data_IF_670904446191
#
_entry.id   IF_670904446191
#
_cell.length_a   1.000
_cell.length_b   1.000
_cell.length_c   1.000
_cell.angle_alpha   90.00
_cell.angle_beta   90.00
_cell.angle_gamma   90.00
#
_symmetry.space_group_name_H-M   'P 1'
#
loop_
_entity.id
_entity.type
_entity.pdbx_description
1 polymer ?
#
# COMPACT_ATOMS: atom_id res chain seq x y z
N UNK A 1 4.73 30.14 -2.69
CA UNK A 1 3.85 29.95 -3.84
C UNK A 1 3.47 28.70 -4.86
N UNK A 2 1.90 28.31 -5.01
CA UNK A 2 1.70 27.15 -5.11
C UNK A 2 2.30 26.38 -6.04
N UNK A 3 2.48 25.40 -6.10
CA UNK A 3 2.83 24.29 -7.53
C UNK A 3 1.44 23.43 -7.69
N UNK A 4 0.41 24.36 -8.06
CA UNK A 4 -0.61 23.71 -8.66
C UNK A 4 -1.40 23.07 -9.78
N UNK A 5 -0.65 23.74 -10.82
CA UNK A 5 -0.38 24.11 -12.16
C UNK A 5 0.69 23.83 -12.97
N UNK A 6 0.50 23.16 -13.99
CA UNK A 6 1.56 22.72 -15.13
C UNK A 6 2.29 24.24 -15.20
N UNK A 7 2.01 25.39 -15.52
CA UNK A 7 2.85 26.81 -15.42
C UNK A 7 3.54 27.03 -14.77
N UNK A 8 2.94 26.69 -13.34
CA UNK A 8 3.58 26.79 -12.10
C UNK A 8 4.83 25.70 -11.63
N UNK A 9 4.40 24.69 -12.07
CA UNK A 9 5.74 23.52 -11.89
C UNK A 9 7.06 24.24 -13.39
N UNK A 10 6.59 24.55 -14.32
CA UNK A 10 7.12 24.89 -15.33
C UNK A 10 8.47 25.90 -14.71
N UNK A 11 7.78 27.34 -14.46
CA UNK A 11 8.72 28.46 -13.08
C UNK A 11 9.17 27.65 -12.52
N UNK A 12 9.29 26.76 -11.39
CA UNK A 12 9.60 26.12 -10.32
C UNK A 12 11.01 25.38 -10.94
N UNK A 13 10.44 24.39 -12.07
CA UNK A 13 11.94 23.37 -12.80
C UNK A 13 13.01 24.66 -13.64
N UNK A 14 12.58 25.48 -14.39
CA UNK A 14 13.29 26.68 -14.90
C UNK A 14 14.09 27.66 -13.85
N UNK A 15 13.25 28.00 -12.52
CA UNK A 15 14.29 28.62 -11.10
C UNK A 15 14.91 27.50 -11.02
N UNK A 16 15.20 26.62 -10.98
CA UNK A 16 16.20 24.95 -10.30
C UNK A 16 17.15 25.26 -11.19
N UNK A 17 17.33 25.64 -12.98
CA UNK A 17 18.08 25.01 -13.76
C UNK A 17 17.68 23.68 -14.25
N UNK A 18 16.45 23.12 -14.15
CA UNK A 18 16.35 21.70 -14.66
C UNK A 18 15.74 21.71 -16.07
N UNK A 19 16.26 21.01 -16.95
CA UNK A 19 15.95 20.55 -18.30
C UNK A 19 14.51 20.09 -18.29
N UNK A 20 13.54 20.22 -19.51
CA UNK A 20 12.13 19.25 -20.19
C UNK A 20 12.14 19.88 -21.06
N UNK A 21 11.53 18.42 -21.64
CA UNK A 21 11.21 19.08 -22.90
C UNK A 21 9.78 19.15 -22.81
N UNK A 22 9.39 18.41 -22.39
CA UNK A 22 7.57 18.93 -22.08
C UNK A 22 7.06 18.55 -20.19
N UNK A 23 5.81 19.15 -19.91
CA UNK A 23 5.09 18.12 -18.99
C UNK A 23 3.87 18.28 -18.90
N UNK A 24 3.52 17.25 -18.66
CA UNK A 24 1.92 16.43 -18.24
C UNK A 24 1.10 16.67 -16.97
N UNK A 25 0.39 16.79 -16.64
CA UNK A 25 -0.28 16.10 -15.49
C UNK A 25 -0.72 15.27 -15.67
N UNK A 26 -0.31 14.23 -14.41
CA UNK A 26 -0.97 12.82 -14.50
C UNK A 26 -2.33 12.94 -13.86
N UNK A 27 -3.13 12.13 -14.14
CA UNK A 27 -4.43 11.58 -13.58
C UNK A 27 -4.20 10.88 -12.88
N UNK A 28 -5.02 10.75 -11.54
CA UNK A 28 -5.06 9.55 -10.84
C UNK A 28 -4.85 10.84 -9.47
N UNK A 29 -4.47 9.93 -8.26
CA UNK A 29 -4.57 10.38 -6.72
C UNK A 29 -5.08 11.56 -6.05
N UNK A 30 -5.22 11.71 -5.03
CA UNK A 30 -6.59 11.76 -4.24
C UNK A 30 -5.59 13.41 -3.54
N UNK A 31 -4.28 13.06 -3.39
CA UNK A 31 -3.94 14.06 -2.23
C UNK A 31 -3.35 15.12 -2.93
N UNK A 32 -2.03 14.73 -3.98
CA UNK A 32 -1.12 15.48 -4.37
C UNK A 32 -1.20 15.76 -5.86
N UNK A 33 -0.56 16.90 -6.37
CA UNK A 33 -0.56 17.02 -7.45
C UNK A 33 1.03 16.51 -8.11
N UNK A 34 0.36 15.89 -9.56
CA UNK A 34 1.49 14.95 -10.06
C UNK A 34 1.77 15.27 -11.57
N UNK A 35 2.80 14.95 -12.30
CA UNK A 35 3.64 15.25 -13.44
C UNK A 35 4.34 14.49 -14.04
N UNK A 36 4.29 13.94 -15.32
CA UNK A 36 5.17 13.62 -16.07
C UNK A 36 6.00 14.45 -16.79
N UNK A 37 7.18 14.05 -16.52
CA UNK A 37 8.37 15.26 -16.79
C UNK A 37 8.89 14.27 -18.05
N UNK A 38 8.77 15.02 -19.62
CA UNK A 38 10.25 14.22 -20.64
C UNK A 38 11.32 15.15 -20.53
N UNK A 39 12.41 14.46 -20.19
CA UNK A 39 13.46 15.00 -20.52
C UNK A 39 14.30 15.26 -21.85
N UNK A 40 15.02 16.56 -22.55
CA UNK A 40 15.39 16.45 -23.81
C UNK A 40 16.17 15.09 -24.45
N UNK A 41 16.52 14.18 -23.39
CA UNK A 41 16.81 12.96 -24.08
C UNK A 41 16.19 11.76 -24.39
N UNK A 42 14.66 11.90 -23.81
CA UNK A 42 13.36 11.27 -24.33
C UNK A 42 13.05 10.48 -23.07
N UNK A 43 14.09 10.62 -21.53
CA UNK A 43 13.28 9.57 -20.88
C UNK A 43 12.46 10.36 -20.11
N UNK A 44 11.22 9.65 -19.22
CA UNK A 44 10.58 10.59 -18.68
C UNK A 44 10.33 10.10 -16.99
N UNK A 45 10.56 10.90 -16.46
CA UNK A 45 10.25 11.01 -15.06
C UNK A 45 8.86 11.73 -14.18
N UNK A 46 8.53 11.53 -12.96
CA UNK A 46 7.50 11.88 -12.26
C UNK A 46 8.16 12.83 -11.12
N UNK A 47 7.08 14.15 -11.35
CA UNK A 47 7.52 15.29 -10.41
C UNK A 47 6.00 15.24 -9.54
N UNK A 48 6.01 14.64 -8.38
CA UNK A 48 4.90 14.97 -7.02
C UNK A 48 5.30 15.63 -6.59
N UNK A 49 3.96 16.68 -6.14
CA UNK A 49 4.32 18.10 -5.11
C UNK A 49 2.72 17.97 -3.90
N UNK A 50 2.82 18.37 -2.69
CA UNK A 50 1.98 18.63 -1.66
C UNK A 50 1.67 19.79 -1.39
N UNK A 51 0.80 20.34 -1.46
CA UNK A 51 -0.06 21.55 -0.84
C UNK A 51 -0.23 21.31 0.33
N UNK A 52 -0.60 21.87 1.43
CA UNK A 52 -1.34 21.74 2.58
C UNK A 52 -2.81 21.15 2.71
N UNK A 53 -3.27 20.63 1.86
CA UNK A 53 -4.76 20.03 1.34
C UNK A 53 -4.72 18.90 0.70
N UNK A 54 -5.59 18.06 0.46
CA UNK A 54 -5.92 17.30 -0.21
C UNK A 54 -6.32 18.01 -1.41
N UNK A 55 -5.42 17.46 -2.71
CA UNK A 55 -5.92 17.92 -4.25
C UNK A 55 -7.48 18.00 -4.40
N UNK A 56 -7.84 16.78 -3.88
CA UNK A 56 -9.68 16.54 -4.69
C UNK A 56 -10.01 17.13 -3.91
N UNK A 57 -9.95 17.72 -2.23
CA UNK A 57 -11.24 17.98 -1.46
C UNK A 57 -10.32 19.24 -0.65
N UNK A 58 -9.93 20.61 -1.02
CA UNK A 58 -8.99 21.32 -0.87
C UNK A 58 -9.65 22.19 0.40
N UNK A 59 -10.75 21.93 0.76
CA UNK A 59 -11.45 22.03 2.34
C UNK A 59 -10.86 21.15 3.82
N UNK A 60 -9.90 20.13 3.31
CA UNK A 60 -9.29 18.63 3.96
C UNK A 60 -7.64 19.09 4.39
N UNK A 61 -7.73 19.78 5.41
CA UNK A 61 -6.20 20.00 5.54
C UNK A 61 -5.11 18.85 5.65
N UNK A 62 -4.04 18.07 4.88
CA UNK A 62 -3.03 17.76 5.01
C UNK A 62 -1.88 18.20 4.88
N UNK A 63 -1.29 17.24 6.06
CA UNK A 63 -0.07 18.07 6.38
C UNK A 63 1.03 17.82 5.11
N UNK A 64 1.99 18.79 4.47
CA UNK A 64 2.84 18.46 3.59
C UNK A 64 3.88 17.83 4.30
N UNK A 65 4.46 17.35 5.30
CA UNK A 65 5.46 16.83 5.58
C UNK A 65 5.41 15.60 5.11
N UNK A 66 4.10 14.81 4.83
CA UNK A 66 4.20 13.74 3.95
C UNK A 66 4.86 13.64 2.36
N UNK A 67 5.20 14.84 1.78
CA UNK A 67 6.77 14.63 1.11
C UNK A 67 7.78 14.39 1.47
N UNK A 68 8.25 14.80 2.29
CA UNK A 68 9.60 14.76 3.58
C UNK A 68 9.19 12.89 3.54
N UNK A 69 8.20 12.28 3.95
CA UNK A 69 8.67 11.02 4.42
C UNK A 69 8.49 10.37 3.65
N UNK A 70 8.08 10.66 2.24
CA UNK A 70 8.03 9.99 0.92
C UNK A 70 9.52 9.92 0.10
N UNK A 71 9.95 11.71 0.68
CA UNK A 71 11.28 11.81 -0.12
C UNK A 71 12.94 11.00 0.83
N UNK A 72 12.52 10.68 2.00
CA UNK A 72 13.13 10.06 2.55
C UNK A 72 13.04 8.59 2.89
N UNK A 73 11.90 8.01 2.32
CA UNK A 73 11.59 6.46 2.05
C UNK A 73 12.37 6.39 0.95
N UNK A 74 12.15 7.11 -0.30
CA UNK A 74 13.15 7.03 -1.53
C UNK A 74 14.64 6.85 -1.05
N UNK A 75 15.13 7.83 -0.37
CA UNK A 75 16.72 8.44 -0.04
C UNK A 75 17.04 6.43 0.73
N UNK A 76 16.57 6.14 1.44
CA UNK A 76 17.02 5.35 2.72
C UNK A 76 16.73 4.03 1.71
N UNK A 77 15.49 3.61 1.31
CA UNK A 77 15.40 2.44 1.72
C UNK A 77 15.59 1.55 0.53
N UNK A 78 16.13 2.05 -0.39
CA UNK A 78 16.81 0.92 -1.69
C UNK A 78 18.02 0.69 -1.22
N UNK A 79 18.99 1.72 -0.07
CA UNK A 79 20.49 1.19 0.44
C UNK A 79 20.06 -0.07 1.26
N UNK A 80 18.79 0.02 1.79
CA UNK A 80 18.29 -0.96 3.09
C UNK A 80 17.97 -2.35 2.37
N UNK A 81 17.44 -2.02 1.04
CA UNK A 81 16.65 -3.08 0.59
C UNK A 81 18.06 -3.56 -0.97
N UNK A 82 19.06 -3.43 -0.87
CA UNK A 82 20.03 -3.84 -1.99
C UNK A 82 19.97 -5.12 -2.28
N UNK A 83 19.68 -5.65 -3.95
CA UNK A 83 18.96 -6.69 -4.46
C UNK A 83 19.63 -8.46 -3.44
N UNK A 84 18.09 -8.78 -3.38
CA UNK A 84 17.54 -10.58 -3.69
C UNK A 84 17.25 -9.97 -4.95
N UNK A 85 17.90 -10.56 -6.20
CA UNK A 85 16.92 -10.65 -7.35
C UNK A 85 16.49 -12.23 -6.92
N UNK A 86 15.31 -12.32 -6.30
CA UNK A 86 14.67 -13.65 -6.82
C UNK A 86 15.20 -13.94 -8.22
N UNK A 87 15.73 -15.49 -8.38
CA UNK A 87 15.98 -16.25 -10.00
C UNK A 87 15.71 -15.16 -11.23
N UNK A 88 16.48 -15.45 -11.93
CA UNK A 88 16.01 -13.96 -13.44
C UNK A 88 14.96 -14.27 -14.06
N UNK A 89 14.38 -15.04 -13.99
CA UNK A 89 12.35 -15.31 -14.34
C UNK A 89 11.48 -14.61 -13.34
N UNK A 90 11.82 -14.34 -12.18
CA UNK A 90 11.26 -14.09 -11.26
C UNK A 90 10.62 -12.37 -11.32
N UNK A 91 9.66 -12.33 -11.05
CA UNK A 91 9.07 -10.56 -10.93
C UNK A 91 10.47 -9.40 -10.49
N UNK A 92 11.00 -8.54 -10.85
CA UNK A 92 11.31 -7.57 -9.92
C UNK A 92 10.57 -6.82 -9.55
N UNK A 93 11.05 -6.72 -7.77
CA UNK A 93 10.45 -5.45 -6.79
C UNK A 93 11.09 -4.59 -6.94
N UNK A 94 10.72 -3.11 -7.17
CA UNK A 94 12.05 -1.83 -6.62
C UNK A 94 10.99 -0.87 -6.10
N UNK A 95 11.95 0.23 -5.55
CA UNK A 95 11.76 1.22 -5.53
C UNK A 95 11.73 2.31 -6.56
N UNK A 96 11.15 3.18 -6.76
CA UNK A 96 11.90 4.56 -8.02
C UNK A 96 12.70 5.01 -7.47
N UNK A 97 13.51 5.40 -8.22
CA UNK A 97 14.90 6.20 -7.84
C UNK A 97 14.61 7.83 -7.63
N UNK A 98 14.93 7.90 -7.07
CA UNK A 98 14.61 9.48 -6.57
C UNK A 98 15.89 10.47 -7.15
N UNK A 99 15.57 11.02 -8.04
CA UNK A 99 16.74 12.11 -8.86
C UNK A 99 16.53 13.83 -8.18
N UNK A 100 15.67 14.22 -7.39
CA UNK A 100 15.60 15.41 -6.66
C UNK A 100 14.32 15.16 -5.66
N UNK A 101 14.83 16.11 -4.69
CA UNK A 101 14.16 16.93 -3.75
C UNK A 101 14.19 18.18 -2.89
N UNK A 102 13.38 18.64 -3.16
CA UNK A 102 13.03 19.95 -2.32
C UNK A 102 12.16 19.99 -1.06
N UNK A 103 12.95 19.93 -0.06
CA UNK A 103 11.59 19.88 1.09
C UNK A 103 11.01 21.28 1.96
N UNK A 104 11.79 22.71 0.71
CA UNK A 104 10.91 23.89 1.11
C UNK A 104 9.94 23.80 0.11
N UNK A 105 9.87 23.22 -0.99
CA UNK A 105 8.87 23.34 -2.13
C UNK A 105 8.19 22.58 -2.16
N UNK A 106 8.10 21.52 -0.80
CA UNK A 106 7.54 20.03 -1.00
C UNK A 106 7.45 19.50 -2.03
N UNK A 107 8.64 19.53 -3.02
CA UNK A 107 8.28 18.56 -4.27
C UNK A 107 9.57 17.68 -4.33
N UNK A 108 9.18 16.39 -5.34
CA UNK A 108 10.17 15.49 -5.51
C UNK A 108 10.35 14.96 -6.96
N UNK A 109 11.06 14.72 -7.61
CA UNK A 109 11.24 13.56 -8.83
C UNK A 109 11.95 12.54 -9.06
N UNK A 110 11.01 11.45 -9.32
CA UNK A 110 11.55 10.40 -8.79
C UNK A 110 11.12 9.57 -10.63
N UNK A 111 11.77 8.42 -10.75
CA UNK A 111 11.48 7.43 -11.75
C UNK A 111 9.80 6.72 -12.41
N UNK A 112 9.52 7.66 -13.56
CA UNK A 112 8.66 6.88 -14.18
C UNK A 112 8.75 6.04 -14.16
N UNK A 113 7.45 4.92 -13.76
CA UNK A 113 7.72 3.45 -13.09
C UNK A 113 6.55 3.26 -14.10
N UNK A 114 5.78 3.53 -14.84
CA UNK A 114 4.75 3.28 -15.92
C UNK A 114 3.73 4.01 -15.33
N UNK A 115 2.46 3.28 -16.27
CA UNK A 115 1.30 4.34 -16.70
C UNK A 115 0.01 3.16 -15.94
N UNK A 116 0.34 2.04 -15.99
CA UNK A 116 -0.39 1.29 -15.43
C UNK A 116 -0.49 0.33 -13.58
N UNK A 117 -1.28 0.59 -13.13
CA UNK A 117 -1.01 -0.14 -11.89
C UNK A 117 -1.97 -1.64 -11.81
N UNK A 118 -1.18 -2.42 -10.85
CA UNK A 118 -1.36 -4.21 -10.45
C UNK A 118 -2.96 -4.39 -10.64
N UNK A 119 -3.91 -3.14 -9.85
CA UNK A 119 -4.81 -3.06 -9.47
C UNK A 119 -5.86 -2.81 -11.12
N UNK A 120 -5.37 -1.89 -12.45
CA UNK A 120 -6.06 -1.68 -13.34
C UNK A 120 -5.24 -2.98 -14.98
N UNK A 121 -3.92 -3.53 -13.96
CA UNK A 121 -3.34 -4.66 -14.94
C UNK A 121 -3.69 -6.07 -14.71
N UNK A 122 -4.03 -5.94 -13.80
CA UNK A 122 -4.58 -7.89 -13.07
C UNK A 122 -5.90 -8.35 -13.87
N UNK A 123 -7.26 -7.83 -14.05
CA UNK A 123 -8.16 -7.96 -14.94
C UNK A 123 -7.74 -8.40 -16.83
N UNK A 124 -6.46 -7.88 -17.30
CA UNK A 124 -6.34 -8.17 -18.40
C UNK A 124 -5.17 -9.09 -18.34
N UNK A 125 -4.76 -9.36 -17.42
CA UNK A 125 -2.93 -10.38 -17.54
C UNK A 125 -3.83 -11.84 -17.32
N UNK A 126 -3.30 -12.79 -17.71
CA UNK A 126 -3.09 -14.42 -18.00
C UNK A 126 -3.12 -14.54 -16.28
N UNK A 127 -4.28 -15.59 -15.97
CA UNK A 127 -3.74 -16.17 -14.69
C UNK A 127 -2.58 -16.74 -14.52
N UNK A 128 -1.61 -17.35 -15.42
CA UNK A 128 -0.24 -17.98 -15.19
C UNK A 128 0.26 -17.24 -14.53
N UNK A 129 0.71 -15.60 -14.73
CA UNK A 129 1.78 -14.91 -14.34
C UNK A 129 1.70 -14.12 -13.30
N UNK A 130 -0.17 -14.25 -12.70
CA UNK A 130 -0.34 -13.56 -11.70
C UNK A 130 0.35 -14.13 -10.14
N UNK A 131 0.12 -15.33 -9.71
CA UNK A 131 1.40 -16.04 -8.70
C UNK A 131 2.46 -15.67 -8.52
N UNK A 132 3.20 -15.60 -9.71
CA UNK A 132 4.93 -14.70 -9.87
C UNK A 132 4.87 -13.48 -9.42
N UNK A 133 3.77 -12.66 -9.73
CA UNK A 133 3.69 -11.47 -9.24
C UNK A 133 3.47 -11.21 -7.40
N UNK A 134 2.52 -12.40 -7.39
CA UNK A 134 2.00 -12.13 -5.79
C UNK A 134 3.47 -13.11 -4.91
N UNK A 135 3.99 -13.93 -5.44
CA UNK A 135 4.73 -14.17 -4.44
C UNK A 135 6.31 -12.95 -4.38
N UNK A 136 7.01 -12.34 -5.45
CA UNK A 136 7.45 -11.86 -5.48
C UNK A 136 7.28 -10.22 -4.44
N UNK A 137 6.10 -9.85 -4.47
CA UNK A 137 5.40 -8.78 -3.55
C UNK A 137 5.60 -9.12 -2.00
N UNK A 138 5.30 -10.69 -1.95
CA UNK A 138 5.26 -11.15 -0.65
C UNK A 138 6.66 -11.49 0.21
N UNK A 139 7.25 -11.46 -0.79
CA UNK A 139 9.08 -11.52 -0.52
C UNK A 139 9.61 -10.46 -0.14
N UNK A 140 9.22 -9.63 -1.10
CA UNK A 140 10.14 -8.01 -0.60
C UNK A 140 9.72 -8.03 0.25
N UNK A 141 7.81 -7.74 0.44
CA UNK A 141 7.74 -7.01 1.79
C UNK A 141 7.95 -7.67 3.08
N UNK A 142 8.33 -8.99 3.65
CA UNK A 142 9.03 -9.82 4.62
C UNK A 142 10.53 -9.15 4.72
N UNK A 143 10.86 -8.72 3.49
CA UNK A 143 12.09 -8.10 3.32
C UNK A 143 12.65 -6.41 4.19
N UNK A 144 11.24 -5.67 3.59
CA UNK A 144 11.05 -4.42 4.11
C UNK A 144 11.22 -4.40 5.42
N UNK A 145 9.97 -5.50 6.23
CA UNK A 145 9.67 -5.74 7.47
C UNK A 145 11.06 -5.18 8.45
N UNK A 146 11.83 -7.01 7.58
CA UNK A 146 12.98 -7.40 8.63
C UNK A 146 14.04 -6.35 8.66
N UNK A 147 14.36 -6.06 7.44
CA UNK A 147 15.60 -4.96 7.15
C UNK A 147 15.26 -3.73 8.35
N UNK A 148 14.00 -3.13 8.39
CA UNK A 148 14.38 -2.20 8.62
C UNK A 148 13.73 -1.90 9.94
N UNK A 149 13.93 -2.77 10.75
CA UNK A 149 13.06 -2.45 12.24
C UNK A 149 13.69 -1.83 13.20
N UNK A 150 15.47 -1.69 12.71
CA UNK A 150 15.93 -0.45 13.45
C UNK A 150 16.39 0.89 12.61
N UNK A 151 15.25 1.23 11.94
CA UNK A 151 15.38 2.46 10.89
C UNK A 151 14.31 3.38 12.12
N UNK A 152 14.83 4.11 13.24
CA UNK A 152 13.38 4.71 13.47
C UNK A 152 13.28 5.85 12.74
N UNK A 153 13.59 6.85 12.21
CA UNK A 153 13.08 8.17 11.54
C UNK A 153 12.23 8.31 10.66
N UNK A 154 11.29 7.25 10.41
CA UNK A 154 10.22 6.82 9.47
C UNK A 154 8.86 7.26 10.64
N UNK A 155 8.58 7.39 11.54
CA UNK A 155 7.24 7.59 12.09
C UNK A 155 6.48 8.46 12.30
N UNK A 156 5.84 8.31 10.92
CA UNK A 156 4.86 9.36 10.85
C UNK A 156 3.57 9.62 11.46
N UNK A 157 3.30 10.36 12.50
CA UNK A 157 1.74 10.27 13.41
C UNK A 157 0.75 10.85 12.71
N UNK A 158 0.76 11.59 11.63
CA UNK A 158 -0.08 11.82 10.97
C UNK A 158 -0.78 10.52 9.88
N UNK A 159 -0.11 9.81 8.92
CA UNK A 159 -0.22 8.36 8.71
C UNK A 159 -0.78 7.82 9.41
N UNK A 160 -0.72 7.34 10.95
CA UNK A 160 -0.88 6.54 11.87
C UNK A 160 -2.28 7.40 12.31
N UNK A 161 -2.56 8.26 12.12
CA UNK A 161 -4.06 8.65 13.02
C UNK A 161 -4.48 8.19 11.42
N UNK A 162 -4.42 8.54 10.21
CA UNK A 162 -5.25 8.41 8.98
C UNK A 162 -5.23 7.06 8.48
N UNK A 163 -4.72 5.91 9.19
CA UNK A 163 -5.01 4.43 8.74
C UNK A 163 -6.17 4.50 9.55
N UNK A 164 -6.17 4.62 11.05
CA UNK A 164 -6.90 4.40 12.10
C UNK A 164 -8.14 4.64 11.60
N UNK A 165 -8.40 5.68 10.67
CA UNK A 165 -9.67 6.26 10.27
C UNK A 165 -10.81 4.76 9.48
N UNK A 166 -10.23 3.65 9.08
CA UNK A 166 -11.29 2.47 8.95
C UNK A 166 -11.77 2.03 9.94
N UNK A 167 -10.90 2.38 10.92
CA UNK A 167 -11.18 1.32 12.06
C UNK A 167 -12.45 2.07 12.82
N UNK A 168 -12.15 3.85 13.04
CA UNK A 168 -12.87 4.73 13.40
C UNK A 168 -14.47 4.37 12.74
N UNK A 169 -14.45 3.92 11.81
CA UNK A 169 -15.50 4.42 10.92
C UNK A 169 -16.47 2.96 10.44
N UNK A 170 -15.62 2.00 11.07
CA UNK A 170 -16.28 0.62 10.97
C UNK A 170 -17.66 0.12 11.10
N UNK A 171 -18.18 1.27 12.41
CA UNK A 171 -19.42 1.09 12.67
C UNK A 171 -20.43 1.70 11.68
N UNK A 172 -20.15 2.61 10.83
CA UNK A 172 -20.89 3.21 10.10
C UNK A 172 -20.87 2.32 8.69
N UNK A 173 -20.03 1.57 8.90
CA UNK A 173 -20.08 0.89 7.97
C UNK A 173 -20.95 -0.31 8.11
N UNK A 174 -20.84 -1.13 9.34
CA UNK A 174 -22.13 -2.19 10.04
C UNK A 174 -23.11 -1.62 10.19
N UNK A 175 -23.31 -0.59 10.34
CA UNK A 175 -25.30 0.19 10.68
C UNK A 175 -25.43 0.20 9.28
N UNK A 176 -24.30 0.70 7.87
CA UNK A 176 -25.46 0.40 6.76
C UNK A 176 -25.72 -1.03 6.36
N UNK A 177 -25.33 -1.87 6.54
CA UNK A 177 -25.68 -3.18 6.24
C UNK A 177 -26.31 -4.19 7.52
N UNK A 178 -26.89 -3.46 8.48
CA UNK A 178 -28.36 -4.25 9.80
C UNK A 178 -27.15 -4.98 10.24
N UNK A 179 -25.70 -4.78 10.39
CA UNK A 179 -24.67 -5.60 11.78
C UNK A 179 -24.78 -4.80 12.72
N UNK A 180 -24.20 -5.35 13.97
CA UNK A 180 -24.28 -5.12 15.25
C UNK A 180 -23.05 -4.13 15.34
N UNK A 181 -23.11 -3.08 15.92
CA UNK A 181 -21.75 -1.59 15.94
C UNK A 181 -20.85 -1.89 16.70
N UNK A 182 -21.54 -2.75 17.95
CA UNK A 182 -20.74 -3.03 19.29
C UNK A 182 -19.31 -3.57 18.73
N UNK A 183 -19.61 -4.64 18.15
CA UNK A 183 -18.19 -5.58 17.81
C UNK A 183 -17.19 -4.08 17.09
N UNK A 184 -17.24 -3.44 16.02
CA UNK A 184 -16.59 -2.47 15.17
C UNK A 184 -16.20 -1.23 16.24
N UNK A 185 -16.95 -1.55 17.45
CA UNK A 185 -16.36 -0.06 18.51
C UNK A 185 -15.21 -0.92 19.33
N UNK A 186 -15.46 -2.39 20.07
CA UNK A 186 -14.66 -3.29 20.37
C UNK A 186 -13.03 -3.27 19.73
N UNK A 187 -13.12 -3.42 18.40
CA UNK A 187 -12.03 -3.58 17.58
C UNK A 187 -11.42 -2.56 17.31
N UNK A 188 -12.25 -0.97 17.04
CA UNK A 188 -10.93 0.21 17.21
C UNK A 188 -10.82 0.67 18.16
N UNK A 189 -11.36 0.23 19.58
CA UNK A 189 -11.35 0.21 21.16
C UNK A 189 -9.47 -0.42 21.11
N UNK A 190 -9.59 -1.86 20.78
CA UNK A 190 -8.29 -3.04 21.26
C UNK A 190 -7.57 -3.22 19.60
N UNK A 191 -7.71 -2.75 18.84
CA UNK A 191 -6.87 -2.86 17.83
C UNK A 191 -6.58 -1.88 16.94
N UNK A 192 -7.85 -0.75 16.64
CA UNK A 192 -7.22 0.51 16.30
C UNK A 192 -6.82 1.40 16.87
N UNK A 193 -6.61 1.06 18.27
CA UNK A 193 -6.21 2.42 19.64
C UNK A 193 -4.29 1.53 19.48
N UNK A 194 -3.94 0.68 18.81
CA UNK A 194 -2.59 -0.09 18.78
C UNK A 194 -1.90 0.62 18.14
N UNK A 195 -1.80 1.08 16.73
CA UNK A 195 -1.55 1.82 15.71
C UNK A 195 -0.59 2.87 16.44
N UNK A 196 -1.43 3.69 17.32
CA UNK A 196 -1.18 4.45 17.62
C UNK A 196 0.65 4.54 18.14
N UNK A 197 1.17 3.20 18.94
CA UNK A 197 1.93 2.97 19.49
C UNK A 197 3.00 1.88 18.92
N UNK A 198 2.52 1.25 17.81
CA UNK A 198 2.97 0.59 17.08
C UNK A 198 4.68 1.30 16.53
N UNK A 199 5.33 0.19 16.70
CA UNK A 199 6.73 0.63 16.51
C UNK A 199 8.38 -0.68 16.14
N UNK A 200 7.29 -1.55 15.00
CA UNK A 200 8.42 -2.90 14.77
C UNK A 200 9.48 -2.38 13.91
N UNK A 201 8.96 -2.28 12.65
CA UNK A 201 9.47 -2.08 11.54
C UNK A 201 9.13 -0.55 10.57
N UNK A 202 9.42 -0.59 9.65
CA UNK A 202 8.97 0.64 8.53
C UNK A 202 8.05 -0.07 7.99
N UNK A 203 6.60 0.65 7.74
CA UNK A 203 5.35 -0.06 6.85
C UNK A 203 5.70 1.28 5.88
N UNK A 204 5.10 0.70 4.71
CA UNK A 204 4.86 1.83 3.57
C UNK A 204 4.30 2.60 3.85
N UNK A 205 2.61 1.61 4.70
CA UNK A 205 1.55 2.85 5.44
C UNK A 205 0.75 2.64 4.38
N UNK A 206 0.40 2.78 2.89
CA UNK A 206 -0.32 2.28 1.94
C UNK A 206 -0.52 1.55 1.04
N UNK A 207 0.08 -0.02 1.19
CA UNK A 207 0.84 -1.02 0.69
C UNK A 207 -0.70 -1.99 -0.04
N UNK A 208 -1.67 -1.19 -1.00
CA UNK A 208 -2.29 -1.84 -1.96
C UNK A 208 -1.89 -1.80 -3.24
N UNK A 209 -2.98 -2.65 -4.44
CA UNK A 209 -2.33 -2.77 -5.55
C UNK A 209 -2.89 -1.84 -6.70
N UNK A 210 -3.02 -0.63 -6.36
CA UNK A 210 -3.11 0.66 -6.48
C UNK A 210 -2.09 1.53 -6.51
N UNK A 211 -0.77 1.14 -5.85
CA UNK A 211 0.06 1.27 -5.62
C UNK A 211 1.82 0.66 -5.73
N UNK A 212 1.06 -0.32 -6.54
CA UNK A 212 2.17 -1.38 -7.09
C UNK A 212 2.15 -0.82 -8.90
N UNK A 213 2.79 -0.15 -9.58
CA UNK A 213 3.25 0.32 -10.96
C UNK A 213 3.80 -1.21 -11.39
N UNK A 214 2.99 -1.92 -12.60
CA UNK A 214 3.45 -3.17 -13.10
C UNK A 214 4.07 -2.43 -14.70
N UNK A 215 5.30 -2.76 -14.67
CA UNK A 215 6.05 -2.11 -16.34
C UNK A 215 6.36 -3.97 -17.08
N UNK A 216 6.13 -4.31 -18.47
CA UNK A 216 6.80 -4.98 -18.93
C UNK A 216 7.42 -5.02 -19.85
N UNK A 217 8.67 -5.62 -19.80
CA UNK A 217 9.83 -5.14 -20.69
C UNK A 217 9.36 -6.17 -22.22
N UNK A 218 9.77 -5.92 -23.19
CA UNK A 218 10.15 -6.43 -24.49
C UNK A 218 10.60 -7.94 -24.37
N UNK A 219 11.31 -8.30 -23.32
CA UNK A 219 12.28 -9.62 -23.46
C UNK A 219 11.39 -10.53 -21.71
N UNK A 220 10.10 -10.09 -22.28
CA UNK A 220 9.05 -11.15 -20.84
C UNK A 220 9.40 -10.65 -19.41
N UNK A 221 10.18 -10.00 -18.90
CA UNK A 221 10.92 -9.29 -17.48
C UNK A 221 9.41 -8.63 -17.42
N UNK A 222 9.06 -8.98 -15.98
CA UNK A 222 8.37 -7.99 -14.90
C UNK A 222 8.60 -7.10 -14.06
N UNK A 223 8.82 -5.76 -13.97
CA UNK A 223 9.02 -5.11 -13.18
C UNK A 223 7.69 -4.33 -12.35
N UNK A 224 8.04 -4.85 -11.12
CA UNK A 224 7.06 -4.26 -10.34
C UNK A 224 7.82 -2.95 -8.99
N UNK A 225 7.07 -1.97 -9.28
CA UNK A 225 7.63 -0.51 -8.30
C UNK A 225 6.15 0.14 -7.69
N UNK A 226 6.91 -0.17 -6.31
CA UNK A 226 5.98 0.40 -4.95
C UNK A 226 6.02 1.94 -5.38
N UNK A 227 5.19 2.65 -4.97
CA UNK A 227 4.64 3.54 -5.53
C UNK A 227 4.31 4.45 -4.09
N UNK A 228 4.18 5.75 -4.21
CA UNK A 228 3.50 6.75 -3.14
C UNK A 228 4.13 6.59 -1.71
N UNK A 229 5.02 6.68 -1.05
CA UNK A 229 5.42 6.42 0.14
C UNK A 229 5.10 7.66 1.41
N UNK A 230 4.05 8.63 0.53
CA UNK A 230 3.73 9.15 1.93
C UNK A 230 3.25 9.22 3.25
N UNK A 231 2.28 7.90 2.72
CA UNK A 231 2.11 7.28 4.56
C UNK A 231 2.91 6.36 5.13
N UNK A 232 4.79 6.53 5.07
CA UNK A 232 5.36 5.79 5.53
C UNK A 232 5.58 6.00 6.65
N UNK A 233 5.07 4.98 7.79
CA UNK A 233 5.42 5.17 9.23
C UNK A 233 5.75 3.64 9.70
N UNK A 234 6.31 3.67 10.83
CA UNK A 234 6.54 2.41 11.86
C UNK A 234 5.32 1.79 12.54
N UNK A 235 5.30 0.61 12.58
CA UNK A 235 4.10 -0.27 12.54
C UNK A 235 4.92 -1.39 12.49
N UNK A 236 3.77 -2.63 13.00
CA UNK A 236 3.83 -4.01 13.31
C UNK A 236 4.09 -4.51 12.03
N UNK A 237 3.86 -4.26 10.40
CA UNK A 237 4.02 -4.72 9.58
C UNK A 237 2.65 -5.68 8.78
N UNK A 238 2.03 -5.68 9.99
CA UNK A 238 1.06 -6.35 10.13
C UNK A 238 -0.40 -5.68 9.13
N UNK A 239 -0.53 -4.11 9.24
CA UNK A 239 -1.25 -3.59 8.19
C UNK A 239 -0.94 -3.60 6.73
N UNK A 240 0.45 -3.67 6.56
CA UNK A 240 1.00 -3.52 5.09
C UNK A 240 0.64 -4.91 4.56
N UNK A 241 0.34 -6.18 5.61
CA UNK A 241 0.22 -7.33 4.61
C UNK A 241 -1.66 -7.69 4.51
N UNK A 242 -2.01 -7.13 5.66
CA UNK A 242 -3.53 -7.34 5.84
C UNK A 242 -4.31 -6.31 4.61
N UNK A 243 -3.94 -5.33 4.32
CA UNK A 243 -3.96 -4.24 3.45
C UNK A 243 -3.81 -4.74 2.15
N UNK A 244 -2.76 -5.62 1.34
CA UNK A 244 -2.11 -5.75 0.20
C UNK A 244 -3.08 -7.25 0.28
N UNK A 245 -3.46 -8.21 1.01
CA UNK A 245 -3.79 -9.28 1.47
C UNK A 245 -5.73 -8.98 1.11
N UNK A 246 -6.27 -8.16 1.63
CA UNK A 246 -7.19 -7.94 1.30
C UNK A 246 -7.93 -7.66 0.12
N UNK A 247 -7.01 -6.43 -0.36
CA UNK A 247 -7.06 -5.47 -2.10
C UNK A 247 -6.69 -6.85 -3.27
N UNK A 248 -5.66 -7.63 -3.11
CA UNK A 248 -5.10 -9.03 -3.71
C UNK A 248 -6.55 -9.77 -3.58
N UNK A 249 -7.45 -9.93 -2.40
CA UNK A 249 -8.59 -10.98 -2.46
C UNK A 249 -9.88 -10.32 -3.07
N UNK A 250 -9.81 -9.05 -3.11
CA UNK A 250 -11.03 -8.41 -4.10
C UNK A 250 -10.93 -8.20 -5.20
N UNK A 251 -9.39 -8.28 -6.08
CA UNK A 251 -9.21 -8.91 -7.26
C UNK A 251 -9.21 -10.06 -7.51
N UNK A 252 -8.90 -10.91 -6.84
CA UNK A 252 -9.11 -12.99 -7.01
C UNK A 252 -10.97 -13.18 -7.17
N UNK A 253 -11.15 -12.33 -6.07
CA UNK A 253 -12.84 -12.65 -6.11
C UNK A 253 -13.75 -12.35 -6.64
N UNK A 254 -13.59 -10.63 -7.57
CA UNK A 254 -14.46 -9.96 -8.37
C UNK A 254 -13.51 -10.40 -9.83
N UNK A 255 -12.37 -10.64 -9.93
CA UNK A 255 -11.94 -10.43 -11.57
C UNK A 255 -11.14 -11.80 -11.51
N UNK A 256 -11.97 -13.22 -11.42
CA UNK A 256 -11.32 -14.37 -12.35
C UNK A 256 -10.60 -15.15 -11.12
N UNK A 257 -9.95 -14.85 -9.94
CA UNK A 257 -9.60 -15.75 -9.39
C UNK A 257 -8.17 -16.16 -9.94
N UNK A 258 -7.22 -15.30 -9.78
CA UNK A 258 -6.38 -16.08 -10.48
C UNK A 258 -5.12 -16.20 -9.53
N UNK A 259 -5.64 -16.23 -8.37
CA UNK A 259 -4.33 -16.40 -7.24
C UNK A 259 -2.90 -15.42 -6.65
N UNK A 260 -3.30 -14.07 -6.62
CA UNK A 260 -2.62 -13.31 -6.14
C UNK A 260 -2.51 -13.44 -4.98
N UNK A 261 -3.52 -13.42 -4.11
CA UNK A 261 -3.28 -13.56 -2.57
C UNK A 261 -2.72 -14.95 -1.96
N UNK A 262 -3.07 -15.88 -2.58
CA UNK A 262 -2.58 -16.89 -2.03
C UNK A 262 -0.97 -16.81 -2.39
N UNK A 263 -0.44 -16.81 -3.41
CA UNK A 263 0.88 -16.79 -4.10
C UNK A 263 1.61 -15.65 -2.81
N UNK A 264 0.72 -14.44 -2.49
CA UNK A 264 1.63 -13.45 -1.68
C UNK A 264 1.41 -13.76 -0.15
N UNK A 265 0.57 -14.46 0.48
CA UNK A 265 0.14 -14.70 1.82
C UNK A 265 1.32 -16.01 1.44
N UNK A 266 1.31 -16.82 0.76
CA UNK A 266 2.65 -18.54 0.85
C UNK A 266 3.93 -17.45 0.76
N UNK A 267 4.48 -16.93 0.36
CA UNK A 267 5.68 -16.26 0.09
C UNK A 267 6.12 -15.58 1.15
N UNK A 268 4.94 -14.78 1.80
CA UNK A 268 5.21 -14.00 2.26
C UNK A 268 6.08 -14.42 4.12
N UNK A 269 5.07 -15.53 4.20
CA UNK A 269 4.82 -16.70 5.14
C UNK A 269 6.36 -17.28 5.33
N UNK A 270 6.27 -17.58 3.88
CA UNK A 270 7.68 -18.81 3.77
C UNK A 270 8.69 -17.43 3.87
N UNK A 271 8.84 -16.50 3.90
CA UNK A 271 9.76 -15.39 4.18
C UNK A 271 10.19 -14.99 5.45
N UNK A 272 8.90 -14.95 6.68
CA UNK A 272 9.15 -14.46 7.75
C UNK A 272 9.26 -16.01 8.43
N UNK A 273 8.61 -16.96 8.04
CA UNK A 273 8.40 -17.78 9.29
C UNK A 273 9.57 -18.46 10.26
N UNK A 274 11.07 -18.10 10.58
CA UNK A 274 12.27 -18.24 11.19
C UNK A 274 12.01 -16.20 11.86
N UNK A 275 11.63 -15.93 11.46
CA UNK A 275 11.81 -14.57 12.24
C UNK A 275 10.82 -14.23 13.62
N UNK A 276 11.50 -13.92 14.77
CA UNK A 276 11.41 -14.44 16.05
C UNK A 276 10.06 -13.23 16.70
N UNK A 277 9.80 -12.35 15.69
CA UNK A 277 8.76 -11.42 15.76
C UNK A 277 7.71 -11.44 15.13
N UNK A 278 7.19 -12.83 14.48
CA UNK A 278 6.28 -13.15 13.88
C UNK A 278 5.58 -14.17 14.98
N UNK A 279 4.76 -13.89 15.49
CA UNK A 279 4.23 -14.46 16.89
C UNK A 279 2.19 -14.16 16.79
N UNK A 280 1.80 -15.25 17.48
CA UNK A 280 0.46 -15.04 17.69
C UNK A 280 -0.42 -13.66 17.53
N UNK A 281 0.22 -12.73 18.49
CA UNK A 281 -0.32 -11.27 18.12
C UNK A 281 -0.28 -10.39 17.11
N UNK A 282 0.64 -10.51 15.91
CA UNK A 282 1.24 -10.44 14.98
C UNK A 282 0.54 -11.16 14.06
N UNK A 283 -0.04 -12.37 14.13
CA UNK A 283 -1.50 -12.81 13.50
C UNK A 283 -2.74 -12.63 13.39
N UNK A 284 -3.15 -12.60 14.78
CA UNK A 284 -4.57 -11.52 15.32
C UNK A 284 -4.66 -10.39 14.59
N UNK A 285 -3.52 -9.24 15.03
CA UNK A 285 -3.25 -8.13 13.92
C UNK A 285 -3.93 -8.13 13.09
N UNK A 286 -3.11 -8.91 11.86
CA UNK A 286 -2.92 -8.93 10.49
C UNK A 286 -4.72 -9.64 10.20
N UNK A 287 -5.05 -10.81 10.78
CA UNK A 287 -6.41 -10.94 10.21
C UNK A 287 -7.60 -9.56 11.06
N UNK A 288 -7.42 -9.25 11.77
CA UNK A 288 -8.24 -7.99 12.07
C UNK A 288 -8.60 -6.98 11.15
N UNK A 289 -6.96 -6.57 10.74
CA UNK A 289 -6.80 -5.50 9.65
C UNK A 289 -7.36 -5.88 8.27
N UNK A 290 -7.14 -7.03 8.20
CA UNK A 290 -7.76 -7.61 6.94
C UNK A 290 -9.60 -7.42 6.77
N UNK A 291 -9.88 -7.89 8.12
CA UNK A 291 -11.36 -7.66 8.21
C UNK A 291 -11.93 -6.30 7.94
N UNK A 292 -11.26 -5.36 8.72
CA UNK A 292 -11.52 -3.98 8.77
C UNK A 292 -11.34 -3.51 7.45
N UNK A 293 -10.48 -3.90 6.76
CA UNK A 293 -10.03 -3.26 5.40
C UNK A 293 -11.42 -3.96 4.41
N UNK A 294 -11.27 -5.25 4.48
CA UNK A 294 -12.57 -5.60 3.42
C UNK A 294 -14.22 -4.84 3.86
N UNK A 295 -13.99 -5.45 5.65
CA UNK A 295 -16.06 -4.75 5.62
C UNK A 295 -15.70 -3.10 5.32
N UNK A 296 -14.82 -2.18 5.71
CA UNK A 296 -15.01 -0.78 5.59
C UNK A 296 -14.74 0.06 3.83
N UNK A 297 -13.23 -0.31 3.00
CA UNK A 297 -12.78 0.03 2.02
C UNK A 297 -14.30 -0.07 0.75
N UNK A 298 -14.54 -1.22 0.71
CA UNK A 298 -15.56 -1.39 -0.28
C UNK A 298 -16.85 -0.95 -0.23
N UNK A 299 -17.44 -0.17 1.08
CA UNK A 299 -18.20 0.99 0.95
C UNK A 299 -18.22 2.32 1.02
N UNK A 300 -16.87 2.50 0.70
CA UNK A 300 -16.38 3.92 0.12
C UNK A 300 -15.48 4.37 -1.50
N UNK A 301 -15.18 2.85 -1.72
CA UNK A 301 -14.50 3.15 -2.96
C UNK A 301 -15.02 1.85 -3.93
N UNK A 302 -15.46 2.17 -5.02
CA UNK A 302 -16.44 1.01 -5.60
C UNK A 302 -15.63 0.15 -6.03
N UNK A 303 -16.31 -1.48 -5.88
CA UNK A 303 -15.62 -2.75 -6.22
C UNK A 303 -16.42 -3.49 -7.02
N UNK A 304 -18.12 -3.40 -6.24
CA UNK A 304 -19.06 -4.37 -6.82
C UNK A 304 -20.39 -3.60 -6.50
N UNK A 305 -21.35 -4.33 -6.82
CA UNK A 305 -22.39 -3.57 -6.68
C UNK A 305 -23.00 -3.59 -5.04
N UNK A 306 -23.86 -3.25 -4.48
CA UNK A 306 -24.38 -2.94 -3.16
C UNK A 306 -24.38 -4.73 -2.25
N UNK A 307 -24.96 -5.20 -2.88
CA UNK A 307 -25.52 -6.81 -2.46
C UNK A 307 -24.20 -7.17 -2.56
N UNK A 308 -23.30 -7.41 -3.03
CA UNK A 308 -22.21 -7.79 -3.02
C UNK A 308 -21.03 -7.32 -2.05
N UNK A 309 -21.25 -5.46 -2.13
CA UNK A 309 -20.46 -4.77 -0.92
C UNK A 309 -20.87 -5.41 0.43
N UNK A 310 -22.46 -5.55 0.78
CA UNK A 310 -23.25 -6.34 1.91
C UNK A 310 -22.36 -7.76 2.23
N UNK A 311 -22.09 -8.75 1.35
CA UNK A 311 -21.47 -9.69 1.43
C UNK A 311 -19.85 -9.10 2.02
N UNK A 312 -19.04 -8.18 1.71
CA UNK A 312 -17.68 -8.21 1.97
C UNK A 312 -18.13 -8.05 3.53
N UNK A 313 -18.71 -6.61 4.12
CA UNK A 313 -19.32 -6.28 5.68
C UNK A 313 -19.16 -7.39 5.85
N UNK A 314 -20.01 -8.60 5.76
CA UNK A 314 -20.10 -9.64 6.70
C UNK A 314 -19.11 -10.63 6.54
N UNK A 315 -18.48 -10.84 5.35
CA UNK A 315 -17.00 -11.66 5.53
C UNK A 315 -15.99 -10.90 6.71
N UNK A 316 -15.78 -9.50 5.92
CA UNK A 316 -14.79 -9.03 7.07
C UNK A 316 -15.38 -8.85 8.77
N UNK A 317 -16.28 -9.12 8.92
CA UNK A 317 -17.17 -9.24 10.36
C UNK A 317 -16.83 -10.31 10.93
N UNK A 318 -16.56 -11.55 10.11
CA UNK A 318 -16.59 -13.03 10.54
C UNK A 318 -14.89 -12.92 10.58
N UNK A 319 -13.98 -12.51 9.35
CA UNK A 319 -13.04 -12.04 10.52
C UNK A 319 -11.78 -11.76 11.22
N UNK A 320 -12.87 -10.56 11.40
CA UNK A 320 -12.72 -9.70 13.17
C UNK A 320 -12.98 -10.50 13.95
N UNK A 321 -14.34 -11.35 14.19
CA UNK A 321 -14.68 -12.36 15.06
C UNK A 321 -13.50 -13.49 15.39
N UNK A 322 -12.54 -14.16 14.27
CA UNK A 322 -12.02 -14.71 14.34
C UNK A 322 -10.50 -14.31 14.76
N UNK A 323 -10.21 -13.39 14.35
CA UNK A 323 -8.43 -13.01 14.65
C UNK A 323 -8.55 -12.37 16.23
N UNK A 324 -10.41 -11.97 16.73
CA UNK A 324 -10.12 -11.43 17.88
C UNK A 324 -10.38 -12.41 18.94
N UNK A 325 -11.03 -13.44 18.51
CA UNK A 325 -11.45 -14.94 19.54
C UNK A 325 -9.76 -15.91 19.54
N UNK A 326 -8.63 -15.85 18.59
CA UNK A 326 -7.80 -16.59 17.83
C UNK A 326 -8.46 -17.68 17.28
N UNK A 327 -9.58 -18.32 16.99
CA UNK A 327 -9.96 -18.97 16.02
C UNK A 327 -9.14 -18.88 14.87
N UNK A 328 -8.39 -19.55 15.04
CA UNK A 328 -7.62 -20.59 13.83
C UNK A 328 -7.89 -21.38 12.95
N UNK A 329 -8.93 -22.11 13.86
CA UNK A 329 -9.70 -23.06 12.79
C UNK A 329 -10.62 -22.57 11.73
N UNK A 330 -11.24 -21.28 11.83
CA UNK A 330 -11.94 -20.76 11.05
C UNK A 330 -11.38 -19.86 10.07
N UNK A 331 -9.88 -19.25 10.84
CA UNK A 331 -9.02 -18.50 9.56
C UNK A 331 -8.49 -19.12 8.60
N UNK A 332 -8.20 -20.75 8.97
CA UNK A 332 -8.27 -21.81 8.20
C UNK A 332 -8.80 -22.47 6.37
N UNK A 333 -10.17 -21.90 7.07
CA UNK A 333 -11.23 -22.36 5.88
C UNK A 333 -11.09 -20.67 4.74
N UNK A 334 -10.54 -19.68 5.29
CA UNK A 334 -10.49 -18.56 4.54
C UNK A 334 -9.86 -18.32 3.74
N UNK A 335 -9.20 -17.08 3.26
CA UNK A 335 -8.82 -16.33 2.13
C UNK A 335 -7.00 -16.23 2.94
N UNK A 336 -7.15 -16.31 4.44
CA UNK A 336 -5.93 -16.14 5.35
C UNK A 336 -5.81 -17.30 5.29
N UNK A 337 -5.72 -18.29 5.02
CA UNK A 337 -5.42 -19.71 5.54
C UNK A 337 -3.72 -20.25 5.54
N UNK A 338 -2.98 -19.34 4.18
CA UNK A 338 -1.58 -19.72 4.80
C UNK A 338 -1.37 -18.89 6.24
N UNK A 339 -1.31 -18.00 6.54
CA UNK A 339 -0.77 -17.14 7.43
C UNK A 339 -0.97 -18.31 8.60
N UNK A 340 -2.13 -19.25 8.78
CA UNK A 340 -2.09 -19.93 10.47
C UNK A 340 -0.82 -21.02 10.20
N UNK A 341 0.34 -21.16 9.19
CA UNK A 341 0.96 -22.07 9.50
C UNK A 341 2.21 -21.21 10.54
N UNK A 342 2.27 -19.99 10.45
CA UNK A 342 2.68 -19.21 10.83
C UNK A 342 3.05 -19.65 13.02
N UNK A 343 2.01 -20.25 13.13
CA UNK A 343 1.69 -20.88 14.49
C UNK A 343 2.46 -22.34 14.87
N UNK A 344 2.51 -23.28 13.92
CA UNK A 344 3.46 -24.48 13.96
C UNK A 344 4.95 -24.22 14.30
#
# INVERSE_FOLDING_TARGET
MGLTTTPDLENYLRSQGMEYASVEPLNGGTANFVWRLTLPSGETRVAKHAEPYIKNNPAFAFNVDRMSFEGNALALLPQTLSTTQLTPTAPSVRIPTLHHFDPDAHILIMDDAGLQNLKAWYPNTPASAIPAVGAALGTWLAQLHHRTRNLRNADNITAKNIYRYAYSNLSSAFAKYGLDDALAQEIDEEFGAKLATDDVCVCHGDFWTGNILVNEGEDGSTTLSVVDWEMTRRGTGATDVAQFAAEAYLLDHLCGGKGLTKAFLEAYVQAVREYEWVNEEFLRRLVVHFGVHVAFWPTRVEWCDEEQTGDLVRLGREHLVSGRSADWEAVRQGPLAPVVVLLS
#
